data_IF_452436829078
#
_entry.id   IF_452436829078
#
_cell.length_a   1.000
_cell.length_b   1.000
_cell.length_c   1.000
_cell.angle_alpha   90.00
_cell.angle_beta   90.00
_cell.angle_gamma   90.00
#
_symmetry.space_group_name_H-M   'P 1'
#
loop_
_entity.id
_entity.type
_entity.pdbx_description
1 polymer ?
#
# COMPACT_ATOMS: atom_id res chain seq x y z
N UNK A 1 -7.84 10.23 -8.71
CA UNK A 1 -7.58 9.37 -7.22
C UNK A 1 -8.43 9.88 -6.04
N UNK A 2 -8.63 10.90 -5.62
CA UNK A 2 -9.84 11.47 -4.54
C UNK A 2 -10.68 10.76 -4.71
N UNK A 3 -11.71 10.55 -5.78
CA UNK A 3 -12.51 10.48 -6.14
C UNK A 3 -12.59 8.93 -6.46
N UNK A 4 -11.31 8.33 -6.15
CA UNK A 4 -11.66 6.13 -6.30
C UNK A 4 -11.69 6.04 -4.68
N UNK A 5 -10.66 6.57 -4.31
CA UNK A 5 -11.31 6.62 -2.29
C UNK A 5 -12.66 6.94 -1.76
N UNK A 6 -13.09 8.18 -2.51
CA UNK A 6 -14.64 8.52 -2.29
C UNK A 6 -15.82 7.52 -2.73
N UNK A 7 -15.12 6.82 -3.76
CA UNK A 7 -16.71 5.47 -4.37
C UNK A 7 -15.76 4.17 -3.12
N UNK A 8 -15.07 4.28 -2.64
CA UNK A 8 -14.49 2.75 -1.79
C UNK A 8 -15.13 3.63 -0.87
N UNK A 9 -14.93 4.56 -0.09
CA UNK A 9 -16.05 5.04 1.34
C UNK A 9 -17.39 4.77 1.11
N UNK A 10 -17.82 5.29 0.21
CA UNK A 10 -19.17 4.79 -0.14
C UNK A 10 -19.83 3.86 -0.24
N UNK A 11 -18.98 2.72 -1.04
CA UNK A 11 -19.07 1.51 -1.18
C UNK A 11 -19.32 0.56 0.19
N UNK A 12 -18.36 0.71 1.14
CA UNK A 12 -18.11 0.65 3.09
C UNK A 12 -19.50 1.00 3.35
N UNK A 13 -20.18 2.36 2.75
CA UNK A 13 -20.93 2.50 4.07
C UNK A 13 -20.42 3.98 4.84
N UNK A 14 -19.30 4.35 4.02
CA UNK A 14 -19.04 5.54 4.68
C UNK A 14 -19.17 7.28 4.55
N UNK A 15 -20.80 7.52 5.20
CA UNK A 15 -21.33 8.99 3.68
C UNK A 15 -20.85 10.02 4.32
N UNK A 16 -20.30 10.36 6.00
CA UNK A 16 -20.27 11.40 6.68
C UNK A 16 -18.24 11.29 7.26
N UNK A 17 -17.66 12.30 6.37
CA UNK A 17 -16.52 12.38 7.08
C UNK A 17 -15.99 13.45 6.83
N UNK A 18 -14.97 14.40 7.94
CA UNK A 18 -14.27 15.19 7.41
C UNK A 18 -13.58 15.18 6.35
N UNK A 19 -13.46 16.33 5.72
CA UNK A 19 -12.56 16.94 4.47
C UNK A 19 -11.01 16.00 4.82
N UNK A 20 -10.29 16.62 5.64
CA UNK A 20 -9.21 16.07 5.52
C UNK A 20 -8.69 14.53 6.02
N UNK A 21 -9.87 13.98 6.18
CA UNK A 21 -9.32 12.04 5.93
C UNK A 21 -9.35 11.91 4.53
N UNK A 22 -9.69 12.71 3.60
CA UNK A 22 -9.50 12.18 2.17
C UNK A 22 -8.24 12.53 2.26
N UNK A 23 -7.82 13.55 1.93
CA UNK A 23 -6.38 14.02 2.04
C UNK A 23 -5.11 12.99 2.21
N UNK A 24 -5.67 12.37 4.17
CA UNK A 24 -4.70 11.28 4.77
C UNK A 24 -4.80 10.44 3.93
N UNK A 25 -6.10 9.85 3.76
CA UNK A 25 -6.01 8.57 3.12
C UNK A 25 -5.18 8.24 1.89
N UNK A 26 -5.41 9.42 1.04
CA UNK A 26 -4.25 9.71 -0.54
C UNK A 26 -3.13 9.62 0.37
N UNK A 27 -2.66 10.61 0.46
CA UNK A 27 -1.04 10.26 1.58
C UNK A 27 -0.58 9.13 1.86
N UNK A 28 -1.59 8.64 2.49
CA UNK A 28 -1.33 7.15 3.26
C UNK A 28 -1.11 6.37 2.05
N UNK A 29 -1.98 6.69 0.70
CA UNK A 29 -1.62 5.10 -0.06
C UNK A 29 -0.53 5.81 -1.31
N UNK A 30 -0.34 6.61 -1.19
CA UNK A 30 0.89 7.27 -2.00
C UNK A 30 2.10 6.40 -1.18
N UNK A 31 2.18 7.40 0.01
CA UNK A 31 3.08 6.70 0.97
C UNK A 31 3.34 5.09 0.85
N UNK A 32 2.25 4.81 1.10
CA UNK A 32 2.31 2.94 0.91
C UNK A 32 2.77 2.22 -0.26
N UNK A 33 2.05 2.43 -1.26
CA UNK A 33 2.35 2.21 -3.05
C UNK A 33 3.98 2.60 -2.81
N UNK A 34 4.72 3.56 -2.29
CA UNK A 34 5.83 4.44 -2.84
C UNK A 34 6.85 3.20 -2.05
N UNK A 35 6.78 3.31 -0.74
CA UNK A 35 7.38 2.23 -0.02
C UNK A 35 7.49 0.28 -0.62
N UNK A 36 6.20 0.08 -0.91
CA UNK A 36 6.02 -0.70 -1.54
C UNK A 36 7.13 -0.87 -2.90
N UNK A 37 6.69 0.10 -3.49
CA UNK A 37 8.01 0.07 -4.73
C UNK A 37 9.53 0.23 -4.77
N UNK A 38 9.72 0.49 -3.49
CA UNK A 38 11.20 0.90 -3.19
C UNK A 38 11.03 0.04 -2.23
N UNK A 39 10.74 -0.84 -1.87
CA UNK A 39 11.67 -2.58 -1.42
C UNK A 39 11.22 -3.57 -2.49
N UNK A 40 10.70 -3.75 -3.84
CA UNK A 40 10.56 -4.37 -4.48
C UNK A 40 11.65 -4.34 -5.59
N UNK A 41 11.89 -2.76 -5.58
CA UNK A 41 12.94 -2.18 -6.59
C UNK A 41 14.59 -2.87 -5.76
N UNK A 42 14.56 -2.87 -4.40
CA UNK A 42 15.38 -3.28 -3.92
C UNK A 42 15.79 -4.78 -4.22
N UNK A 43 14.72 -5.45 -4.16
CA UNK A 43 14.34 -7.25 -4.12
C UNK A 43 15.08 -7.62 -6.01
N UNK A 44 14.64 -6.81 -7.13
CA UNK A 44 14.77 -6.58 -8.38
C UNK A 44 16.62 -6.44 -8.59
N UNK A 45 16.80 -5.60 -7.78
CA UNK A 45 18.09 -5.04 -7.65
C UNK A 45 19.11 -6.52 -7.15
N UNK A 46 18.61 -6.81 -6.63
CA UNK A 46 19.53 -7.47 -5.49
C UNK A 46 19.48 -9.22 -6.05
N UNK A 47 18.30 -9.48 -7.05
CA UNK A 47 18.55 -10.43 -7.56
C UNK A 47 19.11 -9.85 -9.40
N UNK A 48 19.48 -9.18 -9.33
CA UNK A 48 20.04 -8.57 -10.88
C UNK A 48 19.55 -8.80 -12.10
N UNK A 49 18.38 -8.33 -11.47
CA UNK A 49 16.65 -8.10 -12.50
C UNK A 49 17.25 -6.40 -12.86
N UNK A 50 16.79 -6.45 -14.35
CA UNK A 50 16.88 -4.92 -15.05
C UNK A 50 15.61 -4.10 -14.56
N UNK A 51 13.96 -4.86 -13.79
CA UNK A 51 13.01 -4.48 -14.19
C UNK A 51 12.35 -5.18 -12.98
N UNK A 52 11.47 -4.18 -12.10
CA UNK A 52 10.97 -5.27 -11.43
C UNK A 52 9.63 -5.84 -12.08
N UNK A 53 9.61 -7.62 -11.19
CA UNK A 53 8.66 -8.28 -11.27
C UNK A 53 7.26 -8.51 -10.63
N UNK A 54 7.01 -9.78 -10.79
CA UNK A 54 5.54 -9.72 -9.74
C UNK A 54 5.97 -10.43 -8.34
N UNK A 55 7.40 -11.10 -8.64
CA UNK A 55 7.57 -11.93 -7.44
C UNK A 55 8.34 -10.73 -6.53
N UNK A 56 8.87 -9.72 -6.74
CA UNK A 56 9.61 -8.59 -6.32
C UNK A 56 8.29 -7.87 -5.35
N UNK A 57 7.33 -7.87 -6.36
CA UNK A 57 6.21 -6.95 -5.46
C UNK A 57 5.42 -7.74 -4.72
N UNK A 58 5.13 -9.22 -4.90
CA UNK A 58 4.99 -10.42 -4.00
C UNK A 58 5.62 -10.12 -2.78
N UNK A 59 7.17 -10.13 -2.72
CA UNK A 59 7.74 -10.39 -1.58
C UNK A 59 7.90 -8.90 -0.55
N UNK A 60 7.56 -8.11 -1.42
CA UNK A 60 7.44 -6.48 -0.38
C UNK A 60 6.20 -6.64 -0.22
N UNK A 61 5.65 -6.83 -0.54
CA UNK A 61 4.02 -6.72 0.36
C UNK A 61 3.95 -7.62 1.40
N UNK A 62 4.31 -8.54 1.24
CA UNK A 62 4.48 -9.47 2.42
C UNK A 62 5.60 -9.21 3.89
N UNK A 63 6.79 -8.56 3.33
CA UNK A 63 7.65 -8.08 4.12
C UNK A 63 6.75 -6.59 5.05
N UNK A 64 6.34 -6.03 4.30
CA UNK A 64 5.66 -5.04 4.88
C UNK A 64 4.43 -5.38 5.69
N UNK A 65 3.66 -6.31 5.25
CA UNK A 65 2.59 -6.90 6.28
C UNK A 65 3.28 -7.60 7.77
N UNK A 66 4.32 -8.32 7.30
CA UNK A 66 4.81 -8.66 8.46
C UNK A 66 5.27 -7.89 9.56
N UNK A 67 6.22 -6.49 9.01
CA UNK A 67 6.27 -5.28 9.70
C UNK A 67 4.82 -4.69 10.66
N UNK A 68 4.29 -4.77 9.92
CA UNK A 68 3.47 -3.22 10.55
C UNK A 68 2.10 -3.86 11.00
N UNK A 69 1.65 -4.93 10.55
CA UNK A 69 0.39 -6.22 11.20
C UNK A 69 1.02 -7.27 12.30
N UNK A 70 0.70 -7.03 13.46
CA UNK A 70 0.62 -8.01 14.42
C UNK A 70 -0.19 -8.40 14.12
N UNK A 71 -0.56 -9.96 13.97
CA UNK A 71 -1.87 -10.99 14.60
C UNK A 71 -0.92 -11.44 16.23
N UNK A 72 -2.55 -11.62 17.09
CA UNK A 72 -1.78 -12.07 18.42
C UNK A 72 -1.57 -13.76 17.78
N UNK A 73 -1.03 -14.42 18.49
CA UNK A 73 -0.73 -15.93 18.36
C UNK A 73 -2.38 -16.63 18.39
N UNK A 74 -2.49 -17.35 17.85
CA UNK A 74 -3.91 -18.21 18.17
C UNK A 74 -3.74 -19.23 19.73
#
# INVERSE_FOLDING_TARGET
DAQVIMSIMKEVGITEYEPRVMNQLLEFTYRYVTSVLDDARVFANHAKKKTIDLDDVRLAVQMQLDKSFTSPPP
#
